data_IF_973906070718
#
_entry.id   IF_973906070718
#
_cell.length_a   1.000
_cell.length_b   1.000
_cell.length_c   1.000
_cell.angle_alpha   90.00
_cell.angle_beta   90.00
_cell.angle_gamma   90.00
#
_symmetry.space_group_name_H-M   'P 1'
#
loop_
_entity.id
_entity.type
_entity.pdbx_description
1 polymer ?
#
# COMPACT_ATOMS: atom_id res chain seq x y z
N UNK A 1 -6.32 10.79 24.15
CA UNK A 1 -6.56 10.42 22.58
C UNK A 1 -7.45 10.00 22.37
N UNK A 2 -8.34 8.88 23.11
CA UNK A 2 -9.42 8.17 22.83
C UNK A 2 -10.97 9.33 23.07
N UNK A 3 -10.87 10.07 23.69
CA UNK A 3 -11.83 10.89 24.13
C UNK A 3 -12.35 12.02 22.58
N UNK A 4 -11.10 12.48 21.85
CA UNK A 4 -10.65 13.42 21.18
C UNK A 4 -11.11 12.51 19.63
N UNK A 5 -10.81 11.44 19.82
CA UNK A 5 -11.11 10.15 18.28
C UNK A 5 -12.84 10.18 18.89
N UNK A 6 -13.50 9.78 20.04
CA UNK A 6 -14.90 9.64 20.35
C UNK A 6 -15.35 11.20 19.73
N UNK A 7 -14.97 12.28 20.18
CA UNK A 7 -15.37 13.34 19.50
C UNK A 7 -15.37 14.20 17.84
N UNK A 8 -14.37 13.52 17.26
CA UNK A 8 -14.02 13.58 15.99
C UNK A 8 -15.38 12.33 14.90
N UNK A 9 -15.27 11.69 15.83
CA UNK A 9 -16.53 10.54 15.49
C UNK A 9 -18.28 10.76 15.52
N UNK A 10 -18.34 11.73 16.80
CA UNK A 10 -19.29 12.02 17.31
C UNK A 10 -19.70 13.90 15.74
N UNK A 11 -19.17 14.41 15.96
CA UNK A 11 -18.77 15.52 15.04
C UNK A 11 -19.15 14.65 13.33
N UNK A 12 -18.06 13.70 13.06
CA UNK A 12 -18.69 13.02 11.82
C UNK A 12 -19.77 12.80 11.65
N UNK A 13 -20.45 11.94 12.80
CA UNK A 13 -21.91 10.88 12.50
C UNK A 13 -22.95 12.27 12.10
N UNK A 14 -22.89 13.53 13.23
CA UNK A 14 -23.84 14.64 13.11
C UNK A 14 -23.38 15.50 12.11
N UNK A 15 -22.42 15.63 11.28
CA UNK A 15 -22.09 16.34 10.06
C UNK A 15 -22.76 14.94 9.10
N UNK A 16 -22.53 14.00 8.93
CA UNK A 16 -23.60 13.18 7.71
C UNK A 16 -24.79 12.95 8.21
N UNK A 17 -25.75 13.12 9.08
CA UNK A 17 -26.76 13.04 9.15
C UNK A 17 -27.32 14.31 9.06
N UNK A 18 -26.81 15.48 9.63
CA UNK A 18 -27.53 16.92 8.69
C UNK A 18 -27.27 17.33 7.54
N UNK A 19 -26.62 16.90 6.50
CA UNK A 19 -26.48 17.33 5.35
C UNK A 19 -26.50 16.63 4.04
N UNK A 20 -27.62 15.58 4.65
CA UNK A 20 -27.85 14.56 3.20
C UNK A 20 -27.59 14.59 1.59
N UNK A 21 -27.75 16.34 1.38
CA UNK A 21 -28.03 16.94 0.09
C UNK A 21 -26.91 17.11 -1.01
N UNK A 22 -25.57 17.70 0.02
CA UNK A 22 -25.05 18.54 -0.86
C UNK A 22 -23.38 18.22 -0.98
N UNK A 23 -23.20 17.16 0.29
CA UNK A 23 -21.78 16.86 0.40
C UNK A 23 -21.39 16.02 -0.30
N UNK A 24 -20.34 16.32 -1.32
CA UNK A 24 -19.51 15.31 -2.50
C UNK A 24 -18.93 14.29 -1.17
N UNK A 25 -18.97 12.97 -2.02
CA UNK A 25 -17.79 11.74 -1.21
C UNK A 25 -16.59 12.12 -1.25
N UNK A 26 -16.02 13.10 -2.38
CA UNK A 26 -14.89 13.21 -2.11
C UNK A 26 -14.36 14.07 -1.13
N UNK A 27 -15.15 14.52 -0.64
CA UNK A 27 -14.71 15.91 -0.01
C UNK A 27 -14.44 15.09 1.53
N UNK A 28 -15.34 14.35 2.05
CA UNK A 28 -15.15 12.91 3.42
C UNK A 28 -14.34 12.36 3.15
N UNK A 29 -14.01 11.72 1.86
CA UNK A 29 -13.45 10.73 1.79
C UNK A 29 -11.72 11.32 2.04
N UNK A 30 -11.41 12.81 1.50
CA UNK A 30 -10.01 13.36 1.59
C UNK A 30 -10.07 13.76 3.20
N UNK A 31 -10.94 13.99 4.10
CA UNK A 31 -10.80 14.45 5.19
C UNK A 31 -10.77 13.31 6.62
N UNK A 32 -11.11 12.32 5.99
CA UNK A 32 -10.88 10.85 6.28
C UNK A 32 -9.67 10.48 6.20
N UNK A 33 -8.87 10.61 4.54
CA UNK A 33 -7.83 10.19 4.62
C UNK A 33 -6.36 10.92 5.16
N UNK A 34 -6.92 12.72 5.71
CA UNK A 34 -5.98 13.49 6.07
C UNK A 34 -5.94 13.44 7.71
N UNK A 35 -7.12 12.73 8.07
CA UNK A 35 -7.15 12.67 9.64
C UNK A 35 -6.67 11.02 10.18
N UNK A 36 -6.31 10.53 9.16
CA UNK A 36 -5.76 8.80 9.84
C UNK A 36 -4.37 9.06 9.62
N UNK A 37 -3.81 8.39 11.14
CA UNK A 37 -2.49 8.03 11.12
C UNK A 37 -2.24 7.34 10.13
N UNK A 38 -2.88 6.14 9.78
CA UNK A 38 -2.60 4.86 8.96
C UNK A 38 -3.65 4.53 7.76
N UNK A 39 -3.12 4.59 6.44
CA UNK A 39 -4.11 4.38 5.16
C UNK A 39 -3.48 3.09 4.73
N UNK A 40 -4.68 1.75 4.58
CA UNK A 40 -4.58 0.81 3.73
C UNK A 40 -5.04 1.22 2.62
N UNK A 41 -4.57 0.45 1.45
CA UNK A 41 -4.95 -0.12 0.18
C UNK A 41 -4.10 -0.46 -0.64
N UNK A 42 -5.25 -0.62 -1.78
CA UNK A 42 -4.11 -1.54 -2.67
C UNK A 42 -3.51 -0.21 -3.32
N UNK A 43 -1.98 -0.84 -4.37
CA UNK A 43 -1.10 -0.10 -4.72
C UNK A 43 -1.93 0.32 -6.01
N UNK A 44 -2.49 0.11 -6.76
CA UNK A 44 -3.55 0.72 -8.01
C UNK A 44 -4.66 1.76 -7.08
N UNK A 45 -5.14 1.57 -5.99
CA UNK A 45 -5.72 2.93 -5.44
C UNK A 45 -5.04 4.04 -5.03
N UNK A 46 -3.94 3.78 -4.35
CA UNK A 46 -2.66 4.84 -4.15
C UNK A 46 -2.80 5.90 -5.41
N UNK A 47 -3.12 5.65 -6.26
CA UNK A 47 -2.58 6.27 -7.24
C UNK A 47 -3.88 7.50 -7.60
N UNK A 48 -5.15 7.00 -7.36
CA UNK A 48 -5.97 7.92 -7.29
C UNK A 48 -5.75 9.02 -6.51
N UNK A 49 -6.66 10.22 -7.10
CA UNK A 49 -6.03 11.99 -6.45
C UNK A 49 -6.56 12.15 -5.16
N UNK A 50 -7.54 11.40 -4.71
CA UNK A 50 -7.74 11.72 -3.13
C UNK A 50 -6.01 11.58 -2.16
N UNK A 51 -5.47 10.99 -2.87
CA UNK A 51 -3.98 10.85 -2.29
C UNK A 51 -2.97 11.56 -2.59
N UNK A 52 -3.33 12.59 -4.09
CA UNK A 52 -2.08 13.40 -4.44
C UNK A 52 -1.70 14.40 -3.27
N UNK A 53 -2.87 14.94 -2.26
CA UNK A 53 -1.92 15.93 -1.33
C UNK A 53 -1.95 15.71 -0.50
N UNK A 54 -1.34 14.61 -0.15
CA UNK A 54 -0.81 14.00 1.53
C UNK A 54 0.51 14.09 1.99
N UNK A 55 0.33 13.93 3.20
CA UNK A 55 2.02 13.68 3.69
C UNK A 55 2.18 12.58 4.53
N UNK A 56 1.77 11.15 3.91
CA UNK A 56 2.54 10.47 4.49
C UNK A 56 4.38 10.34 3.91
N UNK A 57 4.62 9.97 5.05
CA UNK A 57 6.26 10.34 4.83
C UNK A 57 7.01 8.57 4.98
N UNK A 58 6.19 7.55 5.23
CA UNK A 58 6.53 6.37 5.11
C UNK A 58 5.46 5.57 4.37
N UNK A 59 5.87 5.09 3.21
CA UNK A 59 4.85 3.88 2.70
C UNK A 59 5.54 2.60 3.09
N UNK A 60 4.78 1.73 3.05
CA UNK A 60 5.17 0.51 3.51
C UNK A 60 4.24 -0.41 2.20
N UNK A 61 5.28 -1.12 1.65
CA UNK A 61 4.11 -2.47 0.48
C UNK A 61 4.49 -3.89 0.79
N UNK A 62 3.30 -4.13 1.21
CA UNK A 62 3.26 -5.88 1.38
C UNK A 62 3.10 -7.00 0.65
N UNK A 63 3.82 -7.78 0.14
CA UNK A 63 3.50 -8.62 -1.12
C UNK A 63 4.10 -7.90 -2.32
N UNK A 64 5.23 -7.30 -2.00
CA UNK A 64 5.72 -6.36 -2.98
C UNK A 64 6.26 -7.04 -4.09
N UNK A 65 6.43 -8.20 -4.52
CA UNK A 65 6.51 -9.06 -5.53
C UNK A 65 5.70 -9.35 -6.29
N UNK A 66 4.71 -9.28 -6.05
CA UNK A 66 3.38 -9.72 -6.03
C UNK A 66 2.55 -7.98 -7.31
N UNK A 67 3.64 -7.19 -7.38
CA UNK A 67 3.13 -5.70 -7.77
C UNK A 67 4.20 -5.33 -8.56
N UNK A 68 3.60 -5.30 -9.99
CA UNK A 68 4.26 -4.64 -10.95
C UNK A 68 5.56 -3.54 -10.92
N UNK A 69 6.51 -3.21 -11.15
CA UNK A 69 6.83 -1.92 -10.68
C UNK A 69 6.12 -1.23 -11.18
N UNK A 70 6.08 -0.80 -12.41
CA UNK A 70 5.27 0.46 -12.34
C UNK A 70 3.91 0.75 -11.87
N UNK A 71 3.29 -0.50 -11.37
CA UNK A 71 1.88 -0.15 -10.37
C UNK A 71 2.71 0.82 -9.30
N UNK A 72 3.74 -0.27 -8.57
CA UNK A 72 4.32 0.13 -7.58
C UNK A 72 4.70 1.58 -7.22
N UNK A 73 5.39 2.16 -8.15
CA UNK A 73 5.87 3.34 -8.54
C UNK A 73 4.92 4.17 -8.11
N UNK A 74 2.92 4.50 -8.41
CA UNK A 74 2.25 5.05 -8.29
C UNK A 74 1.77 5.63 -6.92
N UNK A 75 2.41 4.38 -5.42
CA UNK A 75 2.23 4.64 -4.57
C UNK A 75 3.88 5.62 -4.35
N UNK A 76 4.80 5.57 -4.73
CA UNK A 76 5.95 6.76 -4.61
C UNK A 76 5.47 7.99 -4.57
N UNK A 77 4.35 8.60 -3.34
CA UNK A 77 4.42 10.12 -3.46
C UNK A 77 5.62 11.26 -2.95
N UNK A 78 5.56 12.37 -3.25
CA UNK A 78 6.46 13.52 -3.35
C UNK A 78 7.22 13.65 -1.89
N UNK A 79 6.30 13.38 -1.04
CA UNK A 79 6.77 13.81 0.31
C UNK A 79 7.56 11.98 0.94
N UNK A 80 7.75 11.45 0.63
CA UNK A 80 8.22 10.33 1.03
C UNK A 80 9.42 10.38 1.34
N UNK A 81 9.67 9.90 2.96
CA UNK A 81 10.73 10.06 3.17
C UNK A 81 11.75 8.42 3.65
N UNK A 82 10.67 7.59 3.51
CA UNK A 82 10.80 6.17 3.75
C UNK A 82 10.05 5.22 3.36
N UNK A 83 10.74 3.90 2.72
CA UNK A 83 9.87 2.89 1.87
C UNK A 83 10.18 1.42 2.18
N UNK A 84 9.34 1.18 2.80
CA UNK A 84 9.64 -0.46 2.96
C UNK A 84 8.81 -1.84 2.32
N UNK A 85 9.63 -2.21 1.73
CA UNK A 85 8.99 -3.18 0.80
C UNK A 85 9.01 -4.61 1.31
N UNK A 86 8.28 -5.51 1.52
CA UNK A 86 8.06 -6.54 2.04
C UNK A 86 7.47 -7.21 1.49
N UNK A 87 8.38 -8.55 1.23
CA UNK A 87 7.79 -9.78 -0.11
C UNK A 87 8.82 -10.75 -0.02
N UNK A 88 8.57 -11.82 -0.34
CA UNK A 88 9.22 -13.16 -0.82
C UNK A 88 9.69 -13.37 -2.53
N UNK A 89 10.34 -13.13 -3.17
CA UNK A 89 10.89 -12.88 -4.13
C UNK A 89 11.52 -15.10 -4.91
N UNK A 90 10.96 -15.22 -3.89
CA UNK A 90 10.55 -16.78 -4.11
C UNK A 90 9.39 -17.26 -4.33
N UNK A 91 8.14 -16.31 -3.95
CA UNK A 91 6.80 -16.74 -4.48
C UNK A 91 6.57 -16.49 -5.62
N UNK A 92 5.10 -15.99 -5.72
CA UNK A 92 4.43 -15.66 -6.61
C UNK A 92 4.66 -14.37 -7.41
N UNK A 93 5.06 -14.39 -8.62
CA UNK A 93 5.52 -12.44 -9.26
C UNK A 93 4.06 -11.80 -9.48
N UNK A 94 4.07 -10.96 -10.41
CA UNK A 94 2.46 -10.13 -11.14
C UNK A 94 1.92 -10.66 -12.27
N UNK A 95 0.66 -10.82 -12.06
CA UNK A 95 0.25 -12.00 -13.30
C UNK A 95 0.04 -10.57 -15.01
N UNK A 96 1.28 -11.38 -15.60
CA UNK A 96 0.91 -10.26 -17.14
C UNK A 96 0.52 -11.45 -17.55
N UNK A 97 -0.57 -11.18 -18.73
CA UNK A 97 -1.46 -11.63 -19.60
C UNK A 97 -1.02 -11.78 -21.03
N UNK A 98 -0.51 -10.78 -21.12
CA UNK A 98 0.40 -10.55 -22.80
C UNK A 98 1.54 -11.14 -22.36
N UNK A 99 1.97 -12.67 -23.32
CA UNK A 99 3.12 -12.86 -23.44
C UNK A 99 4.25 -12.49 -24.09
N UNK A 100 4.30 -10.92 -25.17
CA UNK A 100 5.26 -10.32 -25.40
C UNK A 100 5.55 -9.80 -24.36
N UNK A 101 4.70 -9.51 -23.35
CA UNK A 101 5.21 -8.55 -21.67
C UNK A 101 5.78 -9.62 -20.77
N UNK A 102 5.26 -10.63 -20.53
CA UNK A 102 5.83 -11.72 -19.59
C UNK A 102 7.02 -12.26 -20.24
N UNK A 103 7.45 -12.37 -21.55
CA UNK A 103 8.73 -12.71 -22.14
C UNK A 103 9.90 -11.26 -21.48
N UNK A 104 9.25 -10.10 -21.32
CA UNK A 104 10.18 -8.92 -21.31
C UNK A 104 10.38 -8.98 -19.81
N UNK A 105 11.05 -8.08 -19.25
CA UNK A 105 11.34 -7.81 -17.72
C UNK A 105 10.02 -7.18 -17.59
N UNK A 106 9.31 -6.75 -17.86
CA UNK A 106 7.93 -6.51 -17.45
C UNK A 106 7.18 -6.58 -16.66
N UNK A 107 7.41 -8.22 -15.93
CA UNK A 107 7.01 -9.12 -15.35
C UNK A 107 7.79 -8.72 -13.83
N UNK A 108 8.99 -8.36 -13.71
CA UNK A 108 9.99 -7.90 -12.92
C UNK A 108 9.29 -7.10 -11.67
N UNK A 109 8.95 -7.26 -10.58
CA UNK A 109 8.79 -6.50 -9.18
C UNK A 109 9.61 -5.76 -9.07
N UNK A 110 9.16 -4.57 -8.60
CA UNK A 110 10.32 -3.53 -8.03
C UNK A 110 11.36 -4.18 -7.00
N UNK A 111 10.37 -5.08 -5.68
CA UNK A 111 11.55 -5.87 -5.07
C UNK A 111 12.72 -6.65 -5.86
N UNK A 112 12.36 -7.33 -6.79
CA UNK A 112 13.24 -8.64 -6.99
C UNK A 112 14.27 -7.08 -8.03
N UNK A 113 13.83 -6.49 -8.27
CA UNK A 113 14.67 -5.84 -8.93
C UNK A 113 15.95 -5.10 -8.25
N UNK A 114 15.69 -4.95 -7.13
CA UNK A 114 16.69 -4.46 -5.89
C UNK A 114 17.25 -5.56 -5.70
N UNK A 115 17.20 -6.38 -5.40
CA UNK A 115 17.40 -7.72 -4.61
C UNK A 115 18.25 -7.93 -5.86
N UNK A 116 17.87 -8.12 -6.92
CA UNK A 116 18.69 -9.12 -8.35
C UNK A 116 20.38 -7.86 -8.47
N UNK A 117 19.77 -6.42 -7.97
CA UNK A 117 21.18 -5.62 -8.25
C UNK A 117 21.81 -5.30 -6.58
N UNK A 118 21.37 -6.60 -5.81
CA UNK A 118 22.37 -6.16 -4.51
C UNK A 118 21.95 -5.38 -3.69
N UNK A 119 20.93 -4.84 -3.68
CA UNK A 119 20.31 -4.05 -2.29
C UNK A 119 20.03 -4.70 -1.43
N UNK A 120 20.81 -4.31 -0.24
CA UNK A 120 20.58 -5.02 1.05
C UNK A 120 19.15 -5.40 1.35
N UNK A 121 18.93 -6.06 2.05
CA UNK A 121 17.66 -6.89 2.76
C UNK A 121 17.57 -7.94 3.99
N UNK A 122 16.72 -7.81 4.78
CA UNK A 122 16.41 -8.47 6.00
C UNK A 122 15.76 -9.52 5.51
N UNK A 123 16.16 -10.69 5.50
CA UNK A 123 15.48 -12.15 5.97
C UNK A 123 14.92 -12.29 6.97
N UNK A 124 13.85 -12.53 7.31
CA UNK A 124 13.04 -13.03 8.04
C UNK A 124 13.56 -15.05 8.40
N UNK A 125 13.98 -15.99 9.29
CA UNK A 125 14.46 -16.71 9.20
C UNK A 125 13.14 -18.06 9.98
N UNK A 126 12.81 -17.74 10.82
CA UNK A 126 12.18 -17.98 12.19
C UNK A 126 10.81 -18.98 11.05
N UNK A 127 10.34 -19.63 10.89
CA UNK A 127 8.81 -19.60 10.54
C UNK A 127 7.81 -19.84 11.60
N UNK A 128 6.83 -19.73 12.15
CA UNK A 128 6.05 -20.31 12.64
C UNK A 128 4.16 -20.53 12.56
N UNK A 129 4.25 -20.72 11.57
CA UNK A 129 2.79 -21.32 10.76
C UNK A 129 2.74 -22.77 10.25
N UNK A 130 3.53 -23.46 9.95
CA UNK A 130 3.70 -25.24 9.71
C UNK A 130 4.42 -25.76 10.74
N UNK A 131 4.18 -27.13 10.81
CA UNK A 131 4.76 -28.10 11.55
C UNK A 131 5.71 -28.19 10.88
N UNK A 132 6.85 -29.15 11.28
CA UNK A 132 8.54 -29.02 11.21
C UNK A 132 8.63 -30.46 9.95
N UNK A 133 7.66 -30.96 9.83
CA UNK A 133 7.16 -32.20 9.29
C UNK A 133 6.53 -31.78 7.33
N UNK A 134 6.25 -30.33 7.35
CA UNK A 134 5.67 -29.55 6.32
C UNK A 134 6.51 -28.57 5.64
N UNK A 135 7.67 -28.13 6.86
CA UNK A 135 8.38 -26.77 6.85
C UNK A 135 9.65 -27.31 6.52
N UNK A 136 9.77 -28.63 6.71
CA UNK A 136 11.56 -29.12 6.61
C UNK A 136 12.09 -29.26 4.53
#
# INVERSE_FOLDING_TARGET
EEALERIRLLLYRRLVDVNQRNFSHRVLNKMLVDSASVCFCTTTVACRRLFNDMWFHTLVIDEACQVLESESRTAFKACLEAAILVGDHKQLGPIVISNAASESEFKRSLFERLVSNGHPFIRLQTQYRMRPEIAA
#
